data_IF_426213119177
#
_entry.id   IF_426213119177
#
_cell.length_a   1.000
_cell.length_b   1.000
_cell.length_c   1.000
_cell.angle_alpha   90.00
_cell.angle_beta   90.00
_cell.angle_gamma   90.00
#
_symmetry.space_group_name_H-M   'P 1'
#
loop_
_entity.id
_entity.type
_entity.pdbx_description
1 polymer ?
#
# COMPACT_ATOMS: atom_id res chain seq x y z
N UNK A 1 22.25 5.06 -6.85
CA UNK A 1 22.85 3.48 -6.06
C UNK A 1 22.33 3.63 -4.67
N UNK A 2 21.30 3.53 -4.46
CA UNK A 2 20.64 3.84 -2.53
C UNK A 2 21.52 2.57 -2.34
N UNK A 3 22.29 2.24 -1.47
CA UNK A 3 22.70 1.25 -0.31
C UNK A 3 21.43 1.52 0.68
N UNK A 4 21.17 0.25 0.43
CA UNK A 4 20.13 -0.80 1.76
C UNK A 4 21.04 -1.02 2.59
N UNK A 5 21.15 -0.23 3.74
CA UNK A 5 22.16 -0.34 5.09
C UNK A 5 21.42 -1.12 6.13
N UNK A 6 20.47 -2.21 5.44
CA UNK A 6 19.95 -3.27 6.45
C UNK A 6 20.54 -4.52 6.47
N UNK A 7 20.89 -4.44 7.95
CA UNK A 7 21.88 -6.30 7.93
C UNK A 7 20.95 -7.13 7.07
N UNK A 8 22.01 -8.28 6.79
CA UNK A 8 21.62 -9.21 5.37
C UNK A 8 21.20 -10.19 6.05
N UNK A 9 19.71 -10.58 5.66
CA UNK A 9 19.19 -11.90 6.17
C UNK A 9 19.76 -13.15 6.43
N UNK A 10 20.19 -14.24 7.17
CA UNK A 10 20.95 -15.42 7.18
C UNK A 10 19.73 -16.48 6.66
N UNK A 11 20.47 -17.43 6.35
CA UNK A 11 19.83 -18.38 5.62
C UNK A 11 18.45 -18.74 5.91
N UNK A 12 18.29 -18.66 7.32
CA UNK A 12 17.33 -19.20 8.69
C UNK A 12 16.44 -18.28 8.24
N UNK A 13 16.47 -17.09 8.35
CA UNK A 13 16.06 -16.14 7.88
C UNK A 13 15.07 -15.86 6.91
N UNK A 14 15.91 -16.23 5.84
CA UNK A 14 15.46 -16.10 4.44
C UNK A 14 14.35 -17.27 3.96
N UNK A 15 14.70 -18.58 4.83
CA UNK A 15 13.59 -19.46 4.69
C UNK A 15 12.62 -19.50 5.72
N UNK A 16 12.43 -18.61 6.57
CA UNK A 16 11.50 -17.81 7.57
C UNK A 16 10.63 -16.99 6.63
N UNK A 17 11.29 -16.17 6.14
CA UNK A 17 10.80 -15.01 5.03
C UNK A 17 9.94 -15.34 3.94
N UNK A 18 10.24 -16.28 3.23
CA UNK A 18 9.27 -17.33 1.84
C UNK A 18 8.17 -17.77 2.68
N UNK A 19 8.45 -18.84 3.77
CA UNK A 19 7.29 -19.29 4.42
C UNK A 19 6.07 -18.22 4.55
N UNK A 20 7.10 -17.00 5.57
CA UNK A 20 5.50 -16.07 6.15
C UNK A 20 5.16 -15.79 4.48
N UNK A 21 5.58 -15.33 3.48
CA UNK A 21 5.02 -14.91 2.34
C UNK A 21 3.76 -15.56 1.86
N UNK A 22 3.88 -17.09 2.03
CA UNK A 22 3.10 -18.20 0.97
C UNK A 22 2.42 -18.55 2.12
N UNK A 23 2.32 -18.39 3.28
CA UNK A 23 1.85 -18.58 4.31
C UNK A 23 0.36 -17.83 4.95
N UNK A 24 -0.72 -18.57 5.13
CA UNK A 24 -1.86 -17.56 5.86
C UNK A 24 -1.89 -17.25 7.11
N UNK A 25 -0.90 -18.01 7.51
CA UNK A 25 -0.90 -18.11 9.34
C UNK A 25 0.78 -18.47 10.00
N UNK A 26 0.98 -18.10 11.03
CA UNK A 26 2.23 -17.93 11.55
C UNK A 26 2.15 -19.56 11.49
N UNK A 27 1.10 -20.41 11.80
CA UNK A 27 1.37 -21.97 12.08
C UNK A 27 2.15 -22.72 11.24
N UNK A 28 1.36 -22.76 9.72
CA UNK A 28 1.14 -22.77 8.89
C UNK A 28 3.15 -21.98 7.94
N UNK A 29 3.17 -21.22 8.46
CA UNK A 29 4.98 -20.63 8.03
C UNK A 29 5.56 -21.42 8.99
N UNK A 30 5.76 -21.78 10.39
CA UNK A 30 6.29 -22.88 10.85
C UNK A 30 6.74 -24.10 10.48
N UNK A 31 5.36 -24.62 9.94
CA UNK A 31 5.65 -25.54 9.78
C UNK A 31 6.52 -26.31 8.60
N UNK A 32 6.08 -24.93 7.50
CA UNK A 32 7.05 -24.90 6.35
C UNK A 32 8.53 -24.28 6.27
N UNK A 33 8.63 -23.67 7.05
CA UNK A 33 9.97 -23.06 7.31
C UNK A 33 10.77 -23.97 7.90
N UNK A 34 10.12 -24.79 9.02
CA UNK A 34 10.60 -25.62 9.65
C UNK A 34 11.59 -24.79 10.96
N UNK A 35 10.91 -23.74 11.04
CA UNK A 35 11.21 -22.87 12.50
C UNK A 35 9.74 -22.70 13.58
N UNK A 36 10.48 -23.19 14.57
CA UNK A 36 9.29 -22.38 15.61
C UNK A 36 8.62 -21.51 15.74
N UNK A 37 6.94 -21.28 16.26
CA UNK A 37 6.77 -20.10 15.77
C UNK A 37 6.66 -19.04 16.41
N UNK A 38 7.61 -19.44 17.91
CA UNK A 38 7.90 -18.16 18.91
C UNK A 38 9.38 -17.57 18.60
N UNK A 39 10.19 -18.33 17.24
CA UNK A 39 11.31 -17.69 16.39
C UNK A 39 10.97 -16.59 15.66
N UNK A 40 9.99 -17.42 14.84
CA UNK A 40 9.24 -16.29 13.75
C UNK A 40 8.74 -14.97 14.29
N UNK A 41 8.05 -15.45 15.56
CA UNK A 41 7.24 -14.07 16.43
C UNK A 41 8.48 -13.40 16.46
N UNK A 42 9.74 -13.94 16.90
CA UNK A 42 10.64 -12.72 17.27
C UNK A 42 11.48 -12.18 16.02
N UNK A 43 11.45 -12.93 14.91
CA UNK A 43 11.87 -12.48 13.90
C UNK A 43 11.13 -10.99 13.07
N UNK A 44 9.69 -11.48 13.17
CA UNK A 44 8.90 -10.20 13.15
C UNK A 44 8.78 -9.55 13.76
N UNK A 45 9.19 -9.18 15.35
CA UNK A 45 9.82 -7.79 15.95
C UNK A 45 11.37 -7.45 15.96
N UNK A 46 12.08 -8.41 15.08
CA UNK A 46 13.35 -7.87 15.02
C UNK A 46 13.26 -6.54 13.59
N UNK A 47 13.92 -5.75 14.17
CA UNK A 47 13.91 -4.48 12.81
C UNK A 47 13.52 -4.12 11.31
N UNK A 48 15.27 -5.10 11.06
CA UNK A 48 16.13 -5.61 9.83
C UNK A 48 14.71 -6.49 9.08
N UNK A 49 14.53 -7.54 9.72
CA UNK A 49 13.87 -8.74 9.55
C UNK A 49 12.16 -8.57 9.23
N UNK A 50 11.87 -7.50 10.15
CA UNK A 50 10.43 -6.82 9.82
C UNK A 50 10.45 -6.12 8.37
N UNK A 51 11.51 -4.82 8.75
CA UNK A 51 11.57 -4.08 7.14
C UNK A 51 11.54 -5.09 5.74
N UNK A 52 12.48 -5.93 5.89
CA UNK A 52 12.57 -7.01 4.78
C UNK A 52 11.27 -7.80 4.23
N UNK A 53 10.35 -8.04 5.30
CA UNK A 53 9.24 -8.69 5.29
C UNK A 53 8.29 -7.90 4.61
N UNK A 54 7.92 -6.62 5.13
CA UNK A 54 7.16 -5.13 4.33
C UNK A 54 7.61 -5.37 2.90
N UNK A 55 8.87 -5.00 2.94
CA UNK A 55 9.65 -4.62 1.57
C UNK A 55 9.16 -5.91 0.48
N UNK A 56 9.04 -7.23 0.75
CA UNK A 56 9.13 -8.54 0.22
C UNK A 56 7.51 -8.27 0.05
N UNK A 57 6.76 -8.28 1.25
CA UNK A 57 4.82 -8.35 0.68
C UNK A 57 5.14 -7.06 0.39
N UNK A 58 5.49 -5.89 -0.01
CA UNK A 58 5.22 -5.00 -0.59
C UNK A 58 5.48 -5.18 -2.61
N UNK A 59 6.32 -5.81 -2.63
CA UNK A 59 6.82 -6.37 -4.02
C UNK A 59 5.31 -7.36 -4.68
N UNK A 60 5.35 -8.42 -3.87
CA UNK A 60 4.19 -9.48 -3.73
C UNK A 60 3.01 -8.70 -4.18
N UNK A 61 2.35 -7.84 -3.52
CA UNK A 61 1.28 -6.51 -4.23
C UNK A 61 1.60 -6.09 -4.92
N UNK A 62 2.49 -5.49 -5.41
CA UNK A 62 2.98 -4.65 -6.71
C UNK A 62 2.57 -5.44 -8.06
N UNK A 63 3.60 -6.79 -7.66
CA UNK A 63 3.42 -8.03 -8.94
C UNK A 63 1.85 -8.31 -9.23
N UNK A 64 1.27 -8.50 -7.74
CA UNK A 64 -0.36 -9.36 -8.24
C UNK A 64 -1.29 -7.66 -9.22
N UNK A 65 -0.42 -6.32 -8.18
CA UNK A 65 -1.45 -5.72 -9.16
C UNK A 65 -1.39 -5.85 -10.66
N UNK A 66 0.16 -5.36 -10.99
CA UNK A 66 0.49 -5.39 -11.95
C UNK A 66 -0.06 -6.93 -13.24
N UNK A 67 -0.38 -7.74 -12.61
CA UNK A 67 -1.01 -9.14 -13.14
C UNK A 67 -2.61 -8.52 -13.39
N UNK A 68 -3.53 -8.23 -12.23
CA UNK A 68 -4.66 -7.47 -12.38
C UNK A 68 -4.90 -6.77 -13.47
N UNK A 69 -3.66 -5.78 -13.33
CA UNK A 69 -3.59 -4.68 -14.53
C UNK A 69 -4.15 -5.47 -16.00
N UNK A 70 -3.17 -6.52 -16.48
CA UNK A 70 -3.33 -7.05 -17.71
C UNK A 70 -4.08 -7.78 -18.01
N UNK A 71 -4.61 -8.69 -17.04
CA UNK A 71 -5.73 -9.12 -17.16
C UNK A 71 -7.52 -8.25 -17.74
N UNK A 72 -7.23 -6.95 -16.27
CA UNK A 72 -8.39 -5.68 -17.26
C UNK A 72 -8.39 -5.42 -18.47
N UNK A 73 -6.84 -5.29 -18.99
CA UNK A 73 -6.59 -4.81 -20.41
C UNK A 73 -7.09 -6.00 -21.48
N UNK A 74 -7.09 -7.37 -21.09
CA UNK A 74 -7.89 -8.09 -21.43
C UNK A 74 -9.05 -8.36 -21.63
N UNK A 75 -9.70 -7.92 -20.30
CA UNK A 75 -11.05 -7.66 -20.31
C UNK A 75 -11.67 -6.78 -21.06
N UNK A 76 -10.93 -5.84 -21.56
CA UNK A 76 -11.67 -4.55 -22.16
C UNK A 76 -11.51 -4.60 -23.63
N UNK A 77 -10.29 -5.45 -24.24
CA UNK A 77 -10.42 -5.99 -25.47
C UNK A 77 -11.18 -7.30 -25.94
N UNK A 78 -12.29 -8.34 -24.79
CA UNK A 78 -13.21 -8.91 -24.80
C UNK A 78 -14.64 -8.03 -25.09
N UNK A 79 -14.67 -6.90 -24.65
CA UNK A 79 -15.73 -6.16 -24.66
C UNK A 79 -15.64 -5.69 -25.87
N UNK A 80 -14.74 -4.80 -26.04
CA UNK A 80 -14.57 -4.43 -27.57
C UNK A 80 -15.26 -5.69 -28.68
N UNK A 81 -14.69 -6.91 -28.74
CA UNK A 81 -15.00 -7.91 -28.95
C UNK A 81 -16.16 -8.19 -29.62
N UNK A 82 -16.72 -8.44 -28.48
CA UNK A 82 -18.64 -8.22 -28.06
C UNK A 82 -19.22 -7.18 -28.91
N UNK A 83 -18.78 -6.43 -28.75
CA UNK A 83 -19.29 -5.09 -29.23
C UNK A 83 -19.56 -4.98 -31.19
N UNK A 84 -18.52 -6.00 -31.40
CA UNK A 84 -18.12 -5.57 -33.07
C UNK A 84 -18.64 -6.67 -33.36
N UNK A 85 -19.04 -8.00 -32.57
CA UNK A 85 -19.38 -9.66 -32.96
C UNK A 85 -21.02 -9.11 -33.64
N UNK A 86 -21.04 -9.30 -35.26
CA UNK A 86 -22.55 -9.58 -35.37
C UNK A 86 -22.76 -10.68 -34.86
N UNK A 87 -22.22 -11.85 -34.68
CA UNK A 87 -22.84 -13.19 -34.28
C UNK A 87 -23.63 -12.59 -32.69
N UNK A 88 -22.97 -11.93 -32.16
CA UNK A 88 -23.12 -11.99 -30.98
C UNK A 88 -24.55 -11.36 -30.48
N UNK A 89 -25.51 -12.40 -29.10
CA UNK A 89 -26.79 -11.97 -28.89
C UNK A 89 -27.07 -10.41 -28.75
N UNK A 90 -27.63 -9.48 -29.37
CA UNK A 90 -28.39 -8.05 -28.93
C UNK A 90 -28.04 -7.79 -27.20
N UNK A 91 -28.66 -8.53 -26.51
CA UNK A 91 -28.28 -8.10 -24.66
C UNK A 91 -26.78 -8.75 -24.64
N UNK A 92 -26.20 -9.48 -25.17
CA UNK A 92 -24.94 -9.51 -24.49
C UNK A 92 -23.83 -8.42 -25.21
N UNK A 93 -24.40 -7.74 -26.52
CA UNK A 93 -23.60 -6.78 -26.72
C UNK A 93 -24.34 -5.21 -25.75
N UNK A 94 -25.46 -5.08 -25.70
CA UNK A 94 -26.27 -4.18 -24.47
C UNK A 94 -25.11 -4.07 -23.56
N UNK A 95 -25.42 -5.26 -22.71
CA UNK A 95 -23.99 -5.74 -21.67
C UNK A 95 -22.93 -5.20 -21.79
N UNK A 96 -22.49 -5.55 -22.52
CA UNK A 96 -21.21 -4.81 -22.97
C UNK A 96 -20.62 -3.28 -22.97
N UNK A 97 -21.83 -2.70 -23.91
CA UNK A 97 -22.06 -1.12 -24.43
C UNK A 97 -22.08 -0.65 -22.60
N UNK A 98 -22.83 -1.22 -21.75
CA UNK A 98 -23.62 -0.49 -20.25
C UNK A 98 -21.98 -0.93 -19.51
N UNK A 99 -21.54 -1.82 -19.31
CA UNK A 99 -20.29 -2.45 -19.01
C UNK A 99 -18.96 -1.35 -19.29
N UNK A 100 -19.02 -0.75 -20.70
CA UNK A 100 -17.72 0.27 -20.69
C UNK A 100 -18.21 1.98 -20.50
N UNK A 101 -19.34 2.13 -20.77
CA UNK A 101 -20.03 3.58 -20.23
C UNK A 101 -20.34 3.31 -18.74
N UNK A 102 -20.46 2.28 -17.87
CA UNK A 102 -20.26 2.75 -16.71
C UNK A 102 -18.98 2.48 -16.17
N UNK A 103 -17.74 2.33 -16.43
CA UNK A 103 -16.59 2.12 -16.55
C UNK A 103 -16.32 3.40 -16.54
N UNK A 104 -16.67 3.96 -17.96
CA UNK A 104 -15.92 5.34 -18.48
C UNK A 104 -16.56 6.19 -17.41
N UNK A 105 -17.73 5.76 -17.11
CA UNK A 105 -18.50 7.43 -15.93
C UNK A 105 -17.24 7.53 -14.70
N UNK A 106 -17.38 5.73 -13.98
CA UNK A 106 -17.04 5.89 -12.75
C UNK A 106 -15.08 7.07 -12.53
N UNK A 107 -14.48 6.25 -13.83
CA UNK A 107 -13.16 6.93 -13.91
C UNK A 107 -13.21 8.59 -13.72
N UNK A 108 -14.17 8.95 -14.57
CA UNK A 108 -14.57 10.88 -14.84
C UNK A 108 -14.78 11.42 -13.38
N UNK A 109 -15.58 10.35 -12.38
CA UNK A 109 -16.00 10.78 -11.54
C UNK A 109 -14.80 10.75 -10.26
N UNK A 110 -13.88 9.68 -10.04
CA UNK A 110 -12.63 9.06 -9.48
C UNK A 110 -11.91 10.50 -10.10
N UNK A 111 -11.61 10.96 -11.35
CA UNK A 111 -10.76 11.91 -11.43
C UNK A 111 -11.38 13.61 -10.75
N UNK A 112 -12.49 13.71 -11.08
CA UNK A 112 -13.33 15.17 -10.71
C UNK A 112 -13.35 15.35 -8.96
N UNK A 113 -13.60 14.05 -8.33
CA UNK A 113 -13.42 13.67 -6.80
C UNK A 113 -11.53 13.86 -6.30
N UNK A 114 -10.77 13.28 -6.89
CA UNK A 114 -9.69 13.73 -6.79
C UNK A 114 -9.05 15.34 -6.86
N UNK A 115 -9.53 15.63 -7.57
CA UNK A 115 -9.08 17.37 -8.27
C UNK A 115 -9.77 18.27 -7.77
N UNK A 116 -11.10 17.35 -7.08
CA UNK A 116 -12.00 18.50 -5.78
C UNK A 116 -11.05 18.09 -4.54
N UNK A 117 -10.36 17.29 -3.98
CA UNK A 117 -9.98 16.91 -3.05
C UNK A 117 -8.61 17.66 -3.13
N UNK A 118 -7.64 17.94 -4.42
CA UNK A 118 -6.34 18.57 -4.57
C UNK A 118 -6.65 20.28 -4.26
N UNK A 119 -7.86 20.64 -5.05
CA UNK A 119 -8.09 22.07 -4.76
C UNK A 119 -8.62 22.38 -3.24
N UNK A 120 -8.78 21.79 -2.57
CA UNK A 120 -9.23 21.83 -1.00
C UNK A 120 -8.24 22.05 0.00
N UNK A 121 -7.27 20.67 -0.15
CA UNK A 121 -5.88 20.93 0.40
C UNK A 121 -4.96 22.36 0.13
N UNK A 122 -5.46 22.69 -1.19
CA UNK A 122 -4.89 24.47 -1.90
C UNK A 122 -5.43 25.09 -0.63
N UNK A 123 -6.85 25.31 -1.05
CA UNK A 123 -7.15 26.41 -0.19
C UNK A 123 -7.64 26.56 1.24
N UNK A 124 -7.09 25.16 1.82
CA UNK A 124 -7.37 25.15 3.08
C UNK A 124 -6.12 26.32 3.46
N UNK A 125 -6.00 27.44 3.84
CA UNK A 125 -5.83 28.38 4.50
C UNK A 125 -4.86 27.54 5.51
N UNK A 126 -3.19 27.70 5.24
CA UNK A 126 -2.11 27.45 6.25
C UNK A 126 -2.85 28.10 7.41
N UNK A 127 -2.91 27.65 8.64
CA UNK A 127 -3.73 28.40 10.02
C UNK A 127 -3.18 29.36 10.19
N UNK A 128 -3.76 30.27 10.04
CA UNK A 128 -2.77 32.07 9.80
C UNK A 128 -2.35 32.16 11.67
N UNK A 129 -1.08 31.56 11.91
CA UNK A 129 -0.90 31.80 13.23
C UNK A 129 -0.44 33.00 14.11
N UNK A 130 -1.17 33.82 13.05
CA UNK A 130 -1.20 35.21 13.72
C UNK A 130 -2.66 35.60 14.53
N UNK A 131 -3.48 35.03 13.99
CA UNK A 131 -4.92 34.79 14.75
C UNK A 131 -5.36 33.85 15.32
N UNK A 132 -4.30 33.09 15.88
CA UNK A 132 -4.17 31.90 17.33
C UNK A 132 -4.11 32.90 18.34
N UNK A 133 -5.42 32.50 19.41
CA UNK A 133 -4.97 33.23 20.81
C UNK A 133 -3.30 32.15 21.49
N UNK A 134 -2.99 33.42 22.44
CA UNK A 134 -2.30 32.55 23.04
C UNK A 134 -2.24 31.21 23.84
N UNK A 135 -3.40 31.06 24.06
CA UNK A 135 -3.59 29.48 24.78
C UNK A 135 -3.17 28.15 23.79
N UNK A 136 -3.84 28.81 21.96
CA UNK A 136 -4.27 27.73 21.71
C UNK A 136 -2.62 27.73 20.21
N UNK A 137 -1.96 28.94 20.77
CA UNK A 137 -0.24 28.53 20.21
C UNK A 137 0.45 28.13 20.96
N UNK A 138 0.38 27.81 22.21
CA UNK A 138 0.75 27.03 23.52
C UNK A 138 0.22 25.99 23.17
N UNK A 139 -0.50 25.53 23.07
CA UNK A 139 -1.36 23.84 22.72
C UNK A 139 -0.87 23.33 21.30
N UNK A 140 -0.56 24.37 20.20
CA UNK A 140 -0.34 23.70 19.12
C UNK A 140 1.54 23.35 19.33
N UNK A 141 2.26 24.32 20.14
CA UNK A 141 3.83 24.49 20.48
C UNK A 141 3.88 22.96 21.00
N UNK A 142 3.06 22.98 22.06
CA UNK A 142 2.92 21.36 23.00
C UNK A 142 2.81 20.43 22.07
N UNK A 143 1.37 20.13 21.49
CA UNK A 143 1.64 19.16 20.19
C UNK A 143 2.43 19.33 19.70
N UNK A 144 3.31 19.91 19.09
CA UNK A 144 4.36 20.02 17.96
C UNK A 144 5.82 19.49 18.58
N UNK A 145 5.93 19.46 19.61
CA UNK A 145 7.08 19.55 20.64
C UNK A 145 6.86 17.50 21.06
N UNK A 146 5.43 17.35 21.21
CA UNK A 146 5.35 15.76 21.71
C UNK A 146 5.28 15.14 20.30
N UNK A 147 5.28 15.66 19.38
CA UNK A 147 5.25 14.66 18.36
C UNK A 147 6.66 14.99 17.68
N UNK A 148 7.72 15.79 18.10
CA UNK A 148 8.73 16.07 17.97
C UNK A 148 9.79 15.43 18.55
N UNK A 149 9.14 14.90 20.33
CA UNK A 149 9.68 14.33 20.95
C UNK A 149 9.90 12.86 20.78
N UNK A 150 8.77 12.25 20.37
CA UNK A 150 8.69 11.00 20.11
C UNK A 150 9.45 10.50 18.76
N UNK A 151 10.22 11.14 18.59
CA UNK A 151 11.24 10.65 17.50
C UNK A 151 12.52 10.53 17.78
N UNK A 152 12.74 11.05 19.40
CA UNK A 152 13.99 10.94 20.13
C UNK A 152 14.03 9.51 20.70
N UNK A 153 13.48 8.76 20.33
CA UNK A 153 14.20 7.14 20.87
C UNK A 153 14.94 6.46 19.96
N UNK A 154 15.93 7.16 19.46
CA UNK A 154 16.91 5.82 18.47
C UNK A 154 18.06 7.05 18.73
N UNK A 155 19.13 6.23 19.73
CA UNK A 155 20.06 6.41 20.62
C UNK A 155 21.29 6.75 19.33
N UNK A 156 21.87 7.97 19.81
CA UNK A 156 23.32 8.26 19.32
C UNK A 156 24.13 8.06 20.35
N UNK A 157 24.43 6.24 20.81
CA UNK A 157 25.40 6.12 21.56
C UNK A 157 26.86 5.76 20.89
N UNK A 158 27.83 7.09 21.28
CA UNK A 158 29.20 6.82 20.68
C UNK A 158 29.93 6.46 21.57
N UNK A 159 30.34 5.55 21.20
CA UNK A 159 31.95 5.60 21.52
C UNK A 159 32.82 4.51 20.23
#
# INVERSE_FOLDING_TARGET
MTGSTAKPLNGKQMKALSALLCSPTLAAAAKQSGIPERSLYRYLRTPHFADAYRAARSEQVQEALAQLQRVALKAVLMLEQVLTDPMAKGSARVTACKTVLDCAMRTIQADDADAQLMALETTKPKPDLSQLTDEEFVWFRRIRKKLSGSGQAIGTTSV
#
